data_IF_515239788092
#
_entry.id   IF_515239788092
#
_cell.length_a   1.000
_cell.length_b   1.000
_cell.length_c   1.000
_cell.angle_alpha   90.00
_cell.angle_beta   90.00
_cell.angle_gamma   90.00
#
_symmetry.space_group_name_H-M   'P 1'
#
loop_
_entity.id
_entity.type
_entity.pdbx_description
1 polymer ?
#
# COMPACT_ATOMS: atom_id res chain seq x y z
N UNK A 1 52.58 -24.11 -24.77
CA UNK A 1 52.14 -22.81 -24.41
C UNK A 1 51.22 -22.37 -23.67
N UNK A 2 50.67 -22.72 -22.57
CA UNK A 2 49.56 -22.39 -21.56
C UNK A 2 49.12 -20.66 -22.10
N UNK A 3 47.86 -20.86 -23.05
CA UNK A 3 47.34 -19.42 -22.37
C UNK A 3 47.26 -18.74 -21.29
N UNK A 4 47.47 -17.40 -21.34
CA UNK A 4 47.24 -16.72 -20.17
C UNK A 4 45.34 -16.85 -19.98
N UNK A 5 44.78 -17.46 -18.23
CA UNK A 5 43.80 -17.33 -18.45
C UNK A 5 43.67 -15.63 -17.95
N UNK A 6 42.27 -14.97 -17.97
CA UNK A 6 42.07 -13.77 -17.37
C UNK A 6 41.80 -14.06 -15.95
N UNK A 7 42.72 -13.29 -15.23
CA UNK A 7 43.18 -13.42 -13.29
C UNK A 7 42.15 -13.56 -13.14
N UNK A 8 41.32 -14.03 -11.97
CA UNK A 8 40.67 -13.71 -11.02
C UNK A 8 40.56 -12.36 -10.91
N UNK A 9 41.81 -11.36 -10.44
CA UNK A 9 41.19 -10.24 -9.77
C UNK A 9 40.93 -9.34 -11.49
N UNK A 10 41.02 -9.60 -12.80
CA UNK A 10 40.17 -8.93 -13.85
C UNK A 10 39.32 -8.85 -13.57
N UNK A 11 38.72 -10.07 -13.55
CA UNK A 11 36.88 -10.65 -13.81
C UNK A 11 36.28 -10.12 -12.49
N UNK A 12 37.06 -9.69 -11.55
CA UNK A 12 36.91 -9.18 -9.83
C UNK A 12 36.57 -7.44 -10.26
N UNK A 13 37.33 -7.12 -11.02
CA UNK A 13 37.68 -5.79 -11.18
C UNK A 13 35.99 -5.24 -11.86
N UNK A 14 36.15 -6.12 -13.14
CA UNK A 14 35.09 -5.42 -13.92
C UNK A 14 33.65 -5.92 -13.45
N UNK A 15 33.30 -7.01 -12.07
CA UNK A 15 32.07 -7.35 -11.61
C UNK A 15 32.04 -5.88 -10.33
N UNK A 16 33.15 -5.65 -10.04
CA UNK A 16 33.08 -4.50 -9.26
C UNK A 16 32.36 -2.84 -9.57
N UNK A 17 33.08 -2.96 -10.82
CA UNK A 17 32.76 -1.68 -11.53
C UNK A 17 31.28 -1.55 -12.02
N UNK A 18 31.31 -2.88 -12.76
CA UNK A 18 29.07 -2.90 -13.23
C UNK A 18 28.46 -2.55 -11.73
N UNK A 19 28.64 -3.22 -10.65
CA UNK A 19 28.21 -2.78 -9.54
C UNK A 19 28.54 -1.28 -8.94
N UNK A 20 29.49 -0.89 -9.39
CA UNK A 20 29.52 0.67 -9.09
C UNK A 20 29.05 1.35 -9.78
N UNK A 21 28.64 1.03 -11.03
CA UNK A 21 27.81 1.99 -12.29
C UNK A 21 26.58 1.34 -11.50
N UNK A 22 25.94 0.85 -11.48
CA UNK A 22 24.68 0.54 -10.95
C UNK A 22 24.39 1.56 -9.71
N UNK A 23 25.09 0.96 -9.02
CA UNK A 23 24.93 2.16 -7.54
C UNK A 23 24.71 3.98 -7.87
N UNK A 24 25.65 4.30 -8.67
CA UNK A 24 25.95 5.77 -9.09
C UNK A 24 24.64 5.60 -10.19
N UNK A 25 23.64 5.20 -10.81
CA UNK A 25 23.07 5.39 -11.24
C UNK A 25 21.69 5.28 -10.51
N UNK A 26 21.18 4.50 -9.60
CA UNK A 26 20.72 4.25 -8.24
C UNK A 26 20.15 5.71 -7.30
N UNK A 27 21.84 5.98 -7.16
CA UNK A 27 22.13 7.37 -6.44
C UNK A 27 21.52 8.42 -7.45
N UNK A 28 22.07 8.29 -8.28
CA UNK A 28 21.06 9.49 -9.10
C UNK A 28 19.21 9.98 -9.28
N UNK A 29 19.13 8.75 -9.53
CA UNK A 29 17.84 8.81 -9.68
C UNK A 29 16.94 9.09 -8.09
N UNK A 30 17.62 8.42 -7.10
CA UNK A 30 17.25 8.79 -5.64
C UNK A 30 17.30 10.17 -5.32
N UNK A 31 18.46 10.53 -6.05
CA UNK A 31 18.62 12.29 -5.78
C UNK A 31 17.31 12.93 -6.67
N UNK A 32 17.30 12.95 -7.89
CA UNK A 32 15.97 13.48 -8.76
C UNK A 32 14.95 13.30 -7.90
N UNK A 33 14.08 12.11 -7.40
CA UNK A 33 13.19 11.56 -7.30
C UNK A 33 12.94 12.89 -5.96
N UNK A 34 14.14 12.83 -5.08
CA UNK A 34 14.13 13.99 -3.76
C UNK A 34 13.91 14.86 -4.26
N UNK A 35 14.51 15.58 -5.10
CA UNK A 35 14.55 17.03 -5.37
C UNK A 35 13.16 17.42 -6.53
N UNK A 36 12.24 16.81 -7.33
CA UNK A 36 11.42 16.00 -7.53
C UNK A 36 10.03 16.42 -6.09
N UNK A 37 10.46 15.47 -4.79
CA UNK A 37 9.27 15.94 -4.23
C UNK A 37 9.58 16.82 -3.00
N UNK A 38 10.46 17.42 -2.88
CA UNK A 38 10.66 18.72 -2.05
C UNK A 38 9.87 19.13 -3.04
N UNK A 39 10.65 19.74 -4.37
CA UNK A 39 9.64 21.02 -5.30
C UNK A 39 8.46 21.10 -5.69
N UNK A 40 7.35 19.45 -5.28
CA UNK A 40 6.00 19.48 -4.87
C UNK A 40 5.86 19.68 -3.44
N UNK A 41 6.59 20.13 -2.62
CA UNK A 41 6.21 20.37 -1.11
C UNK A 41 5.66 19.05 -0.65
N UNK A 42 6.59 17.54 -1.06
CA UNK A 42 5.81 16.49 -0.69
C UNK A 42 7.15 15.74 0.48
N UNK A 43 6.45 15.67 1.43
CA UNK A 43 7.37 14.78 2.39
C UNK A 43 7.43 13.33 2.26
N UNK A 44 8.86 12.79 2.53
CA UNK A 44 9.02 10.77 2.46
C UNK A 44 7.60 10.56 3.67
N UNK A 45 7.30 9.46 3.24
CA UNK A 45 6.67 8.87 4.61
C UNK A 45 5.10 8.12 4.01
N UNK A 46 4.67 7.63 4.86
CA UNK A 46 3.36 6.90 4.20
C UNK A 46 2.40 7.59 5.39
N UNK A 47 0.99 8.31 4.37
CA UNK A 47 -0.42 8.65 4.95
C UNK A 47 -1.48 7.50 4.85
N UNK A 48 -1.77 6.76 5.79
CA UNK A 48 -3.24 6.09 5.20
C UNK A 48 -3.90 5.97 6.19
N UNK A 49 -4.77 6.39 5.22
CA UNK A 49 -6.38 6.58 5.23
C UNK A 49 -7.26 5.31 4.85
N UNK A 50 -8.13 4.97 6.56
CA UNK A 50 -8.43 3.75 6.40
C UNK A 50 -10.33 3.91 7.58
N UNK A 51 -10.84 3.05 7.47
CA UNK A 51 -12.26 2.65 8.69
C UNK A 51 -11.58 2.14 9.11
N UNK A 52 -13.29 1.19 10.02
CA UNK A 52 -13.01 0.36 10.97
C UNK A 52 -12.01 -0.78 10.99
N UNK A 53 -11.60 -1.41 9.79
CA UNK A 53 -10.77 -2.44 9.94
C UNK A 53 -9.07 -1.93 10.31
N UNK A 54 -8.86 -1.22 9.27
CA UNK A 54 -7.72 -0.27 9.82
C UNK A 54 -7.44 0.42 11.42
N UNK A 55 -8.40 1.04 11.61
CA UNK A 55 -8.74 1.41 13.12
C UNK A 55 -8.51 0.48 14.19
N UNK A 56 -8.86 -0.93 14.23
CA UNK A 56 -8.67 -2.16 14.62
C UNK A 56 -7.52 -2.48 15.03
N UNK A 57 -6.54 -2.20 13.16
CA UNK A 57 -5.52 -2.62 13.83
C UNK A 57 -4.16 -1.81 14.23
N UNK A 58 -4.56 -0.23 14.12
CA UNK A 58 -3.97 1.13 14.66
C UNK A 58 -2.68 0.61 15.46
N UNK A 59 -2.72 -0.07 16.54
CA UNK A 59 -1.59 -0.06 17.03
C UNK A 59 -0.77 -1.16 16.73
N UNK A 60 -0.80 -2.33 15.97
CA UNK A 60 0.07 -2.67 15.26
C UNK A 60 0.06 -2.39 13.66
N UNK A 61 -0.38 -0.98 13.25
CA UNK A 61 -0.10 -0.15 11.84
C UNK A 61 0.60 0.63 12.40
N UNK A 62 0.67 1.16 13.64
CA UNK A 62 1.96 2.05 13.90
C UNK A 62 3.37 1.24 14.33
N UNK A 63 3.07 0.15 15.24
CA UNK A 63 4.26 -0.18 15.52
C UNK A 63 5.18 -0.64 14.23
N UNK A 64 4.50 -1.14 13.01
CA UNK A 64 5.19 -1.81 11.86
C UNK A 64 5.17 -0.45 11.20
N UNK A 65 4.42 0.55 10.86
CA UNK A 65 4.99 1.68 10.09
C UNK A 65 5.40 2.57 11.24
N UNK A 66 6.36 2.95 11.89
CA UNK A 66 6.25 4.19 13.36
C UNK A 66 6.43 5.60 12.81
N UNK A 67 6.64 5.64 11.27
CA UNK A 67 6.58 7.00 10.52
C UNK A 67 5.27 7.18 9.96
N UNK A 68 4.29 6.41 10.21
CA UNK A 68 3.05 6.36 9.26
C UNK A 68 2.09 7.55 9.88
N UNK A 69 1.14 8.36 8.80
CA UNK A 69 0.20 9.62 9.60
C UNK A 69 -1.22 8.04 9.27
N UNK A 70 -1.42 7.73 10.53
CA UNK A 70 -2.75 6.75 10.56
C UNK A 70 -4.09 7.34 10.64
N UNK A 71 -4.83 7.83 9.79
CA UNK A 71 -6.37 8.43 9.67
C UNK A 71 -7.40 7.37 9.76
N UNK A 72 -7.89 6.78 10.63
CA UNK A 72 -9.15 5.36 10.30
C UNK A 72 -9.74 6.00 11.28
N UNK A 73 -10.97 5.44 10.93
CA UNK A 73 -12.65 5.99 11.39
C UNK A 73 -13.77 4.98 10.88
N UNK A 74 -14.19 4.62 12.05
CA UNK A 74 -15.61 3.79 11.49
C UNK A 74 -16.22 4.35 10.64
N UNK A 75 -16.95 3.55 9.59
CA UNK A 75 -17.86 3.11 8.52
C UNK A 75 -17.52 4.38 7.38
N UNK A 76 -16.01 4.55 7.36
CA UNK A 76 -15.46 5.29 6.31
C UNK A 76 -15.70 5.02 5.31
N UNK A 77 -16.28 5.28 4.14
CA UNK A 77 -16.12 4.92 2.97
C UNK A 77 -15.07 5.50 1.82
N UNK A 78 -14.60 4.59 0.69
CA UNK A 78 -13.89 5.03 0.03
C UNK A 78 -14.21 6.39 -0.62
N UNK A 79 -15.21 6.96 -0.85
CA UNK A 79 -15.19 8.24 -1.53
C UNK A 79 -15.02 9.55 -0.30
N UNK A 80 -15.78 8.82 1.27
CA UNK A 80 -14.87 9.77 2.15
C UNK A 80 -13.36 10.18 1.97
N UNK A 81 -12.63 8.80 1.52
CA UNK A 81 -11.35 8.54 2.05
C UNK A 81 -10.87 9.50 0.71
N UNK A 82 -11.43 9.65 -0.39
CA UNK A 82 -10.91 10.89 -1.38
C UNK A 82 -10.66 11.79 -0.93
N UNK A 83 -12.00 12.41 -0.57
CA UNK A 83 -11.80 13.68 -0.12
C UNK A 83 -10.74 14.14 0.90
N UNK A 84 -10.49 12.86 1.83
CA UNK A 84 -9.43 13.84 2.91
C UNK A 84 -8.15 13.51 2.06
N UNK A 85 -7.51 12.54 1.17
CA UNK A 85 -6.24 12.55 0.55
C UNK A 85 -6.40 14.12 -0.27
N UNK A 86 -7.32 14.17 -0.78
CA UNK A 86 -7.47 15.52 -1.60
C UNK A 86 -6.58 16.98 -0.43
N UNK A 87 -7.83 16.72 0.56
CA UNK A 87 -7.39 17.99 1.89
C UNK A 87 -6.32 18.07 2.13
N UNK A 88 -5.91 16.80 2.50
CA UNK A 88 -4.70 16.79 3.06
C UNK A 88 -3.46 16.85 2.28
N UNK A 89 -3.78 16.43 0.71
CA UNK A 89 -2.53 17.08 -0.39
C UNK A 89 -2.85 18.63 -0.69
N UNK A 90 -3.85 19.33 -0.72
CA UNK A 90 -4.22 20.81 -0.20
C UNK A 90 -3.29 21.07 0.51
N UNK A 91 -3.11 20.93 2.21
CA UNK A 91 -2.56 21.58 3.07
C UNK A 91 -1.28 20.94 3.44
N UNK A 92 -0.76 20.59 2.07
CA UNK A 92 1.43 19.82 2.28
C UNK A 92 1.08 19.19 3.35
N UNK A 93 0.27 18.40 3.68
CA UNK A 93 0.04 17.29 4.59
C UNK A 93 -0.04 16.09 4.14
N UNK A 94 -0.08 15.38 2.64
CA UNK A 94 0.04 14.09 2.34
C UNK A 94 1.25 13.94 1.94
N UNK A 95 2.10 12.63 2.84
CA UNK A 95 2.91 11.91 2.77
C UNK A 95 3.18 11.46 0.93
N UNK A 96 4.25 10.95 0.29
CA UNK A 96 4.87 10.42 -0.47
C UNK A 96 3.79 8.60 -1.20
N UNK A 97 3.55 8.09 0.04
CA UNK A 97 3.26 7.03 -0.32
C UNK A 97 1.88 7.11 0.65
N UNK A 98 0.80 6.97 -0.54
CA UNK A 98 -0.51 7.00 -0.05
C UNK A 98 -0.95 5.35 0.02
N UNK A 99 -2.08 5.25 1.35
CA UNK A 99 -2.51 3.62 2.08
C UNK A 99 -3.76 3.86 1.97
N UNK A 100 -4.89 4.10 0.96
CA UNK A 100 -6.50 3.59 1.13
C UNK A 100 -6.91 2.68 1.41
N UNK A 101 -7.27 2.45 2.78
CA UNK A 101 -7.52 0.97 3.62
C UNK A 101 -9.28 0.57 3.94
N UNK A 102 -9.96 1.50 2.98
CA UNK A 102 -11.52 1.39 2.49
C UNK A 102 -12.23 0.19 1.82
N UNK A 103 -13.50 -0.14 1.32
CA UNK A 103 -13.91 -0.63 0.27
C UNK A 103 -15.49 -1.65 1.33
N UNK A 104 -15.33 -1.81 2.15
CA UNK A 104 -16.41 -2.62 3.05
C UNK A 104 -17.93 -1.70 3.52
N UNK A 105 -17.47 -0.30 3.62
CA UNK A 105 -18.72 0.51 3.43
C UNK A 105 -19.07 1.19 2.12
N UNK A 106 -20.42 0.95 1.81
CA UNK A 106 -20.82 1.03 0.41
C UNK A 106 -20.09 0.64 -0.51
N UNK A 107 -19.46 -0.38 -0.79
CA UNK A 107 -18.64 -1.23 -1.71
C UNK A 107 -19.57 -1.06 -3.63
N UNK A 108 -20.79 -0.95 -3.59
CA UNK A 108 -21.25 -1.13 -4.38
C UNK A 108 -20.79 0.22 -5.34
N UNK A 109 -20.19 1.37 -5.38
CA UNK A 109 -19.46 2.25 -5.69
C UNK A 109 -18.23 1.92 -6.23
N UNK A 110 -17.41 0.87 -6.13
CA UNK A 110 -16.58 0.77 -6.45
C UNK A 110 -15.79 0.96 -7.23
N UNK A 111 -16.05 1.03 -8.44
CA UNK A 111 -15.31 1.25 -9.90
C UNK A 111 -15.41 2.70 -10.28
N UNK A 112 -16.36 3.62 -9.42
CA UNK A 112 -16.45 5.04 -9.50
C UNK A 112 -15.40 6.01 -8.93
N UNK A 113 -15.49 5.13 -7.08
CA UNK A 113 -14.96 5.37 -6.22
C UNK A 113 -13.57 5.05 -6.35
N UNK A 114 -13.10 4.35 -7.11
CA UNK A 114 -11.75 3.80 -7.26
C UNK A 114 -10.79 4.62 -8.25
N UNK A 115 -11.69 4.52 -9.45
CA UNK A 115 -11.22 5.48 -10.41
C UNK A 115 -10.90 6.78 -10.02
N UNK A 116 -11.62 7.70 -9.23
CA UNK A 116 -11.80 8.67 -8.46
C UNK A 116 -10.49 8.87 -7.91
N UNK A 117 -10.56 8.09 -6.71
CA UNK A 117 -9.31 8.10 -6.19
C UNK A 117 -7.82 7.70 -7.27
N UNK A 118 -7.65 6.97 -8.19
CA UNK A 118 -6.50 6.97 -8.55
C UNK A 118 -6.30 8.38 -9.80
N UNK A 119 -7.51 8.72 -10.53
CA UNK A 119 -7.15 10.14 -11.15
C UNK A 119 -6.69 11.07 -10.25
N UNK A 120 -7.64 11.00 -8.60
CA UNK A 120 -7.34 12.42 -8.17
C UNK A 120 -6.20 12.27 -7.39
N UNK A 121 -5.23 11.10 -7.40
CA UNK A 121 -4.11 11.26 -6.68
C UNK A 121 -3.34 12.37 -7.29
N UNK A 122 -2.59 12.80 -6.38
CA UNK A 122 -1.53 13.83 -7.17
C UNK A 122 -0.54 13.62 -7.56
N UNK A 123 0.12 14.69 -8.38
CA UNK A 123 1.72 14.14 -8.98
C UNK A 123 2.66 14.09 -7.62
N UNK A 124 3.55 13.15 -7.66
CA UNK A 124 4.99 12.79 -6.92
C UNK A 124 3.85 11.91 -5.48
N UNK A 125 3.33 11.24 -5.62
CA UNK A 125 2.69 10.50 -4.96
C UNK A 125 2.70 8.95 -5.43
N UNK A 126 2.96 7.71 -4.69
CA UNK A 126 2.39 6.59 -5.28
C UNK A 126 1.27 5.80 -4.20
N UNK A 127 0.38 4.79 -4.69
CA UNK A 127 -0.96 5.17 -4.62
C UNK A 127 -0.98 3.22 -4.03
N UNK A 128 -1.37 3.27 -2.92
CA UNK A 128 -1.52 1.70 -2.26
C UNK A 128 -3.13 1.38 -1.92
N UNK A 129 -3.79 0.35 -2.74
CA UNK A 129 -5.08 -0.08 -2.34
C UNK A 129 -5.16 -1.21 -1.69
N UNK A 130 -5.56 -1.29 -0.51
CA UNK A 130 -5.92 -2.63 0.99
C UNK A 130 -7.14 -3.35 0.03
N UNK A 131 -6.91 -4.26 -0.44
CA UNK A 131 -8.22 -4.95 -0.67
C UNK A 131 -9.17 -5.50 0.31
N UNK A 132 -10.33 -4.85 0.34
CA UNK A 132 -10.83 -4.96 1.25
C UNK A 132 -12.12 -6.58 1.77
N UNK A 133 -12.24 -6.73 2.27
CA UNK A 133 -12.50 -8.38 3.04
C UNK A 133 -14.03 -8.39 3.57
N UNK A 134 -14.59 -9.56 2.95
CA UNK A 134 -16.32 -9.76 3.70
C UNK A 134 -16.27 -11.23 3.28
N UNK A 135 -16.29 -11.85 5.12
CA UNK A 135 -16.22 -13.67 4.54
C UNK A 135 -17.62 -14.30 4.43
N UNK A 136 -18.47 -12.88 4.88
CA UNK A 136 -19.96 -13.46 5.36
C UNK A 136 -20.55 -13.54 3.80
N UNK A 137 -21.10 -14.78 2.66
CA UNK A 137 -21.47 -14.99 2.01
C UNK A 137 -22.80 -14.10 1.45
N UNK A 138 -23.76 -14.32 2.52
CA UNK A 138 -24.62 -14.43 2.63
C UNK A 138 -25.43 -12.56 2.71
N UNK A 139 -24.50 -11.78 3.05
CA UNK A 139 -24.57 -10.58 3.35
C UNK A 139 -24.80 -9.69 2.07
N UNK A 140 -25.44 -8.89 1.96
CA UNK A 140 -25.54 -8.06 0.57
C UNK A 140 -24.39 -7.44 -0.15
N UNK A 141 -23.87 -6.96 0.62
CA UNK A 141 -22.45 -6.50 0.16
C UNK A 141 -21.32 -7.38 0.13
N UNK A 142 -21.51 -8.87 0.05
CA UNK A 142 -20.26 -9.59 -0.39
C UNK A 142 -19.84 -9.28 -1.71
N UNK A 143 -20.56 -9.69 -2.66
CA UNK A 143 -20.47 -9.27 -4.34
C UNK A 143 -19.40 -8.18 -4.41
N UNK A 144 -19.89 -7.01 -4.05
CA UNK A 144 -19.26 -5.79 -3.88
C UNK A 144 -17.96 -5.33 -3.81
N UNK A 145 -17.47 -6.00 -2.51
CA UNK A 145 -16.48 -6.34 -1.79
C UNK A 145 -15.49 -7.03 -2.46
N UNK A 146 -16.37 -8.57 -3.00
CA UNK A 146 -14.72 -9.14 -3.81
C UNK A 146 -14.87 -8.83 -5.04
N UNK A 147 -15.78 -7.91 -5.81
CA UNK A 147 -15.89 -7.13 -7.10
C UNK A 147 -14.62 -6.18 -6.79
N UNK A 148 -15.36 -5.27 -5.75
CA UNK A 148 -13.77 -4.26 -5.53
C UNK A 148 -12.03 -4.73 -5.09
N UNK A 149 -12.13 -5.88 -4.91
CA UNK A 149 -10.83 -6.74 -4.51
C UNK A 149 -10.52 -6.60 -5.92
N UNK A 150 -11.26 -7.31 -6.68
CA UNK A 150 -10.33 -7.74 -7.92
C UNK A 150 -10.41 -6.43 -8.92
N UNK A 151 -11.06 -5.19 -8.73
CA UNK A 151 -10.75 -4.29 -9.54
C UNK A 151 -9.67 -3.41 -9.11
N UNK A 152 -9.49 -3.70 -7.44
CA UNK A 152 -8.44 -2.52 -7.24
C UNK A 152 -6.77 -3.18 -7.81
N UNK A 153 -6.73 -4.73 -8.06
CA UNK A 153 -5.83 -5.60 -8.59
C UNK A 153 -5.79 -5.28 -10.07
N UNK A 154 -6.69 -5.15 -10.89
CA UNK A 154 -6.78 -4.55 -12.25
C UNK A 154 -6.07 -2.94 -12.46
N UNK A 155 -6.57 -2.15 -11.50
CA UNK A 155 -5.94 -0.98 -11.43
C UNK A 155 -4.39 -1.02 -11.65
N UNK A 156 -4.12 -1.76 -10.15
CA UNK A 156 -2.55 -1.56 -9.76
C UNK A 156 -1.35 -2.73 -10.61
N UNK A 157 -2.18 -3.76 -11.60
CA UNK A 157 -1.85 -4.35 -12.77
C UNK A 157 -1.45 -2.88 -14.00
N UNK A 158 -2.51 -2.34 -14.43
CA UNK A 158 -2.41 -1.56 -15.49
C UNK A 158 -2.02 0.19 -15.09
N UNK A 159 -1.81 0.22 -14.26
CA UNK A 159 -1.46 1.62 -13.28
C UNK A 159 0.14 1.86 -12.47
N UNK A 160 1.25 2.22 -13.56
CA UNK A 160 2.45 2.26 -12.55
C UNK A 160 2.64 2.63 -11.04
N UNK A 161 1.93 3.74 -11.06
CA UNK A 161 1.98 4.22 -9.86
C UNK A 161 0.81 3.74 -8.78
N UNK A 162 0.10 2.69 -8.82
CA UNK A 162 -0.77 2.14 -8.44
C UNK A 162 -0.07 0.62 -7.64
N UNK A 163 0.10 0.21 -6.24
CA UNK A 163 -0.11 -1.41 -6.01
C UNK A 163 -0.91 -1.47 -4.99
N UNK A 164 -1.17 -2.78 -4.55
CA UNK A 164 -2.35 -3.13 -3.59
C UNK A 164 -1.65 -3.69 -2.09
N UNK A 165 -1.76 -3.97 -1.52
CA UNK A 165 -1.77 -4.46 -0.03
C UNK A 165 -3.19 -5.78 -0.08
N UNK A 166 -2.83 -6.57 -0.56
CA UNK A 166 -4.10 -7.95 -0.87
C UNK A 166 -4.13 -8.50 0.74
N UNK A 167 -5.05 -7.50 1.53
CA UNK A 167 -5.70 -8.52 2.77
C UNK A 167 -6.91 -9.29 2.56
N UNK A 168 -7.47 -9.05 1.60
CA UNK A 168 -8.23 -9.88 0.83
C UNK A 168 -8.36 -11.49 0.81
N UNK A 169 -6.63 -11.95 0.17
CA UNK A 169 -6.49 -13.02 -0.28
C UNK A 169 -5.61 -13.13 1.55
N UNK A 170 -4.91 -12.67 2.35
CA UNK A 170 -4.37 -12.54 3.81
C UNK A 170 -5.76 -13.55 4.44
N UNK A 171 -6.85 -12.47 4.50
CA UNK A 171 -8.07 -12.76 5.58
C UNK A 171 -8.26 -14.47 4.67
N UNK A 172 -8.40 -14.86 3.77
CA UNK A 172 -8.90 -15.72 2.84
C UNK A 172 -8.11 -17.24 3.31
N UNK A 173 -6.71 -16.76 3.93
CA UNK A 173 -5.84 -17.84 4.24
C UNK A 173 -5.67 -18.06 5.88
N UNK A 174 -6.27 -17.34 6.20
CA UNK A 174 -6.36 -17.45 8.30
C UNK A 174 -7.69 -17.49 8.62
N UNK A 175 -8.62 -18.47 8.32
CA UNK A 175 -9.44 -18.74 8.89
C UNK A 175 -9.65 -18.77 10.64
N UNK A 176 -8.33 -19.09 11.35
CA UNK A 176 -8.75 -18.59 12.55
C UNK A 176 -9.17 -17.42 13.10
N UNK A 177 -8.84 -16.53 12.43
CA UNK A 177 -8.76 -15.16 13.12
C UNK A 177 -10.65 -14.64 13.15
N UNK A 178 -11.27 -15.64 11.87
CA UNK A 178 -12.54 -15.18 11.70
C UNK A 178 -14.02 -15.57 12.65
N UNK A 179 -13.65 -16.63 12.96
CA UNK A 179 -14.37 -18.18 14.44
C UNK A 179 -14.99 -16.41 15.08
N UNK A 180 -16.51 -16.52 15.09
CA UNK A 180 -17.23 -15.90 16.24
C UNK A 180 -17.34 -14.40 16.01
N UNK A 181 -16.81 -14.12 14.28
CA UNK A 181 -16.91 -12.59 14.01
C UNK A 181 -18.13 -12.41 13.33
N UNK A 182 -17.85 -11.07 12.83
CA UNK A 182 -18.47 -11.14 11.80
C UNK A 182 -18.15 -10.72 10.31
N UNK A 183 -16.94 -11.12 10.38
CA UNK A 183 -16.23 -11.93 9.02
C UNK A 183 -16.19 -10.79 8.88
N UNK A 184 -15.68 -9.14 8.89
CA UNK A 184 -15.50 -8.29 8.38
C UNK A 184 -14.17 -7.41 9.46
N UNK A 185 -14.23 -8.05 10.64
CA UNK A 185 -13.41 -7.20 11.76
C UNK A 185 -12.56 -8.75 12.71
N UNK A 186 -11.78 -8.43 12.55
CA UNK A 186 -10.93 -9.85 12.63
C UNK A 186 -10.88 -10.24 14.17
N UNK A 187 -11.22 -11.08 14.52
CA UNK A 187 -10.54 -11.74 16.03
C UNK A 187 -11.91 -11.70 17.48
N UNK A 188 -12.23 -12.18 18.14
CA UNK A 188 -13.77 -12.60 18.79
C UNK A 188 -12.84 -12.35 20.28
N UNK A 189 -11.49 -12.62 20.31
CA UNK A 189 -11.05 -12.50 21.60
C UNK A 189 -9.74 -11.79 21.68
N UNK A 190 -8.97 -11.20 22.42
CA UNK A 190 -7.68 -10.68 22.82
C UNK A 190 -6.53 -11.26 21.56
N UNK A 191 -6.30 -12.52 22.23
CA UNK A 191 -5.54 -12.99 20.86
C UNK A 191 -5.81 -12.91 19.76
N UNK A 192 -6.57 -13.35 19.32
CA UNK A 192 -7.22 -13.22 17.80
C UNK A 192 -6.72 -11.76 16.92
N UNK A 193 -7.94 -10.86 18.08
CA UNK A 193 -7.40 -9.57 17.36
C UNK A 193 -6.04 -8.68 17.70
N UNK A 194 -5.05 -9.42 18.20
CA UNK A 194 -3.84 -8.90 18.27
C UNK A 194 -3.13 -9.70 16.83
N UNK A 195 -3.53 -11.01 16.60
CA UNK A 195 -2.89 -12.17 15.45
C UNK A 195 -3.41 -11.20 14.17
N UNK A 196 -4.89 -10.77 14.03
CA UNK A 196 -5.54 -10.52 13.10
C UNK A 196 -4.55 -8.87 12.63
N UNK A 197 -4.58 -8.34 13.56
CA UNK A 197 -4.10 -7.08 13.68
C UNK A 197 -2.55 -7.16 13.02
N UNK A 198 -1.88 -8.06 13.55
CA UNK A 198 -0.58 -8.07 13.32
C UNK A 198 -0.34 -8.60 11.62
N UNK A 199 -1.08 -9.49 11.21
CA UNK A 199 -1.48 -9.94 9.74
C UNK A 199 -1.68 -8.43 8.48
N UNK A 200 -2.57 -8.09 9.70
CA UNK A 200 -3.03 -6.92 8.31
C UNK A 200 -2.23 -5.85 8.66
N UNK A 201 -1.31 -5.55 9.73
CA UNK A 201 -0.06 -4.89 9.09
C UNK A 201 0.99 -5.17 8.77
N UNK A 202 1.20 -6.08 9.09
CA UNK A 202 2.55 -6.66 7.92
C UNK A 202 2.24 -6.92 6.65
N UNK A 203 0.62 -7.20 6.01
CA UNK A 203 0.62 -7.21 4.61
C UNK A 203 0.91 -5.83 4.07
N UNK A 204 0.30 -4.60 4.90
CA UNK A 204 0.41 -3.26 4.68
C UNK A 204 1.94 -2.64 4.78
N UNK A 205 2.55 -3.24 6.07
CA UNK A 205 3.98 -2.44 5.57
C UNK A 205 4.65 -3.24 4.56
N UNK A 206 4.54 -4.66 4.50
CA UNK A 206 5.34 -4.96 2.97
C UNK A 206 4.73 -4.09 1.32
N UNK A 207 3.69 -4.32 1.71
CA UNK A 207 3.37 -3.02 0.40
C UNK A 207 3.90 -1.60 0.34
N UNK A 208 4.43 -1.53 1.69
CA UNK A 208 4.66 0.17 1.56
C UNK A 208 6.44 -0.29 1.28
N UNK A 209 6.88 -1.26 2.14
CA UNK A 209 8.04 -1.46 1.22
C UNK A 209 8.73 -1.61 0.01
N UNK A 210 7.57 -2.11 -0.58
CA UNK A 210 8.21 -2.90 -2.29
C UNK A 210 7.68 -1.38 -2.71
N UNK A 211 6.40 -0.25 -2.48
CA UNK A 211 6.20 1.01 -2.72
C UNK A 211 7.56 1.62 -3.32
N UNK A 212 8.80 1.35 -2.34
CA UNK A 212 9.41 2.34 -2.11
C UNK A 212 10.88 2.16 -3.57
N UNK A 213 10.46 0.82 -4.47
CA UNK A 213 11.29 0.48 -5.48
C UNK A 213 10.07 1.24 -6.74
N UNK A 214 8.80 1.29 -6.17
CA UNK A 214 7.71 1.56 -7.24
C UNK A 214 7.49 3.17 -8.29
N UNK A 215 6.92 3.24 -9.29
CA UNK A 215 7.07 5.05 -9.92
C UNK A 215 5.64 5.28 -8.82
N UNK A 216 6.47 6.91 -9.19
CA UNK A 216 5.50 7.75 -8.41
C UNK A 216 4.53 8.29 -9.29
N UNK A 217 3.29 8.83 -9.62
CA UNK A 217 2.42 9.56 -10.00
C UNK A 217 3.20 10.90 -11.09
N UNK A 218 3.51 10.93 -12.27
CA UNK A 218 4.21 12.14 -12.98
C UNK A 218 3.40 12.89 -13.75
N UNK A 219 2.31 12.69 -14.15
CA UNK A 219 1.38 13.70 -14.75
C UNK A 219 0.16 13.66 -14.34
#
# INVERSE_FOLDING_TARGET
AVAPQVGAFETDLMVNGFKQAQTNIGQTKTLAEQAELSRLGISEGTSLIGDSVALRANTALQEALPEANINAQVSRTTKQANDIMLNNSQNKALLKTVVIATGVNNPEGYKNDLDSIVNNLPKGHHLILVTPYEGDKSKDTYTSVEQYAAYARELAEKTPYVSIADWNKVAKEHPEIWAGTDQVHFGNDSNMIEEGAKLYAETIAAAVKAAQELPVKSK
#
